data_IF_968084531447
#
_entry.id   IF_968084531447
#
_cell.length_a   1.000
_cell.length_b   1.000
_cell.length_c   1.000
_cell.angle_alpha   90.00
_cell.angle_beta   90.00
_cell.angle_gamma   90.00
#
_symmetry.space_group_name_H-M   'P 1'
#
loop_
_entity.id
_entity.type
_entity.pdbx_description
1 polymer ?
#
# COMPACT_ATOMS: atom_id res chain seq x y z
N UNK A 1 22.84 33.21 -60.40
CA UNK A 1 23.74 32.39 -60.05
C UNK A 1 24.04 33.38 -58.50
N UNK A 2 23.41 33.35 -57.21
CA UNK A 2 23.28 31.39 -56.81
C UNK A 2 24.67 31.45 -56.23
N UNK A 3 24.54 31.38 -54.56
CA UNK A 3 25.86 30.86 -53.82
C UNK A 3 25.35 31.59 -52.55
N UNK A 4 25.40 30.83 -51.59
CA UNK A 4 25.16 30.59 -50.37
C UNK A 4 26.41 30.66 -49.37
N UNK A 5 25.81 31.73 -48.20
CA UNK A 5 27.21 31.02 -46.97
C UNK A 5 26.09 31.46 -45.44
N UNK A 6 25.51 30.22 -44.75
CA UNK A 6 25.04 30.98 -43.76
C UNK A 6 26.11 31.08 -42.37
N UNK A 7 25.49 31.47 -41.51
CA UNK A 7 26.02 31.36 -40.07
C UNK A 7 26.35 30.31 -39.49
N UNK A 8 27.37 29.86 -38.75
CA UNK A 8 27.58 29.07 -37.89
C UNK A 8 26.92 28.51 -37.06
N UNK A 9 27.24 27.27 -37.11
CA UNK A 9 26.66 26.41 -35.24
C UNK A 9 26.89 26.46 -34.15
N UNK A 10 26.39 27.14 -33.55
CA UNK A 10 27.51 26.96 -31.77
C UNK A 10 26.05 25.56 -31.46
N UNK A 11 26.59 24.74 -31.13
CA UNK A 11 26.11 23.67 -30.67
C UNK A 11 25.53 23.98 -29.28
N UNK A 12 24.71 23.70 -29.12
CA UNK A 12 23.55 23.78 -28.05
C UNK A 12 23.18 22.77 -27.24
N UNK A 13 24.22 22.52 -26.00
CA UNK A 13 23.59 20.79 -25.13
C UNK A 13 22.28 20.99 -24.77
N UNK A 14 21.98 19.89 -24.88
CA UNK A 14 20.35 19.90 -23.94
C UNK A 14 20.49 20.19 -22.45
N UNK A 15 20.23 21.21 -21.82
CA UNK A 15 20.00 20.86 -20.51
C UNK A 15 18.97 19.91 -20.23
N UNK A 16 19.48 19.14 -18.67
CA UNK A 16 18.55 18.50 -17.83
C UNK A 16 17.00 18.99 -18.15
N UNK A 17 16.40 18.01 -18.83
CA UNK A 17 14.64 17.62 -18.44
C UNK A 17 15.12 16.74 -17.03
N UNK A 18 15.28 17.93 -15.59
CA UNK A 18 15.46 16.67 -14.60
C UNK A 18 15.16 17.93 -13.54
N UNK A 19 13.67 17.75 -12.81
CA UNK A 19 13.27 18.58 -11.94
C UNK A 19 11.68 19.08 -11.87
N UNK A 20 10.81 17.45 -12.10
CA UNK A 20 9.80 17.74 -11.80
C UNK A 20 9.36 18.02 -9.97
N UNK A 21 8.89 18.98 -9.71
CA UNK A 21 8.89 19.68 -8.36
C UNK A 21 7.97 18.69 -7.67
N UNK A 22 8.69 17.58 -6.85
CA UNK A 22 8.55 16.83 -5.74
C UNK A 22 6.93 17.80 -5.60
N UNK A 23 5.58 17.19 -5.78
CA UNK A 23 4.67 18.07 -4.93
C UNK A 23 4.53 18.03 -3.84
N UNK A 24 5.59 18.52 -3.25
CA UNK A 24 5.21 18.25 -1.51
C UNK A 24 4.27 19.73 -1.06
N UNK A 25 3.70 20.12 -1.86
CA UNK A 25 2.07 20.84 -1.38
C UNK A 25 1.11 20.00 -0.83
N UNK A 26 1.29 20.37 0.18
CA UNK A 26 0.31 19.68 1.26
C UNK A 26 -0.87 19.40 0.72
N UNK A 27 -1.31 18.49 0.44
CA UNK A 27 -2.28 18.01 -0.16
C UNK A 27 -3.54 17.68 0.83
N UNK A 28 -4.15 18.86 1.10
CA UNK A 28 -4.95 19.49 2.34
C UNK A 28 -6.23 18.27 2.40
N UNK A 29 -6.17 17.43 2.86
CA UNK A 29 -6.88 16.07 3.10
C UNK A 29 -7.98 16.24 2.79
N UNK A 30 -9.02 16.01 2.46
CA UNK A 30 -10.63 15.96 2.72
C UNK A 30 -10.97 15.57 3.97
N UNK A 31 -12.32 17.07 3.58
CA UNK A 31 -13.14 16.93 5.09
C UNK A 31 -13.99 15.48 5.30
N UNK A 32 -13.48 14.88 6.70
CA UNK A 32 -14.02 13.21 6.82
C UNK A 32 -15.58 13.76 6.82
N UNK A 33 -15.87 12.26 6.60
CA UNK A 33 -17.11 12.18 6.49
C UNK A 33 -18.20 12.96 7.92
N UNK A 34 -19.57 12.82 8.28
CA UNK A 34 -20.37 12.57 9.48
C UNK A 34 -20.58 11.47 9.46
N UNK A 35 -20.19 11.15 10.78
CA UNK A 35 -20.75 9.87 11.58
C UNK A 35 -22.21 9.68 10.89
N UNK A 36 -23.31 9.99 10.79
CA UNK A 36 -24.59 9.49 10.17
C UNK A 36 -23.98 9.17 8.41
N UNK A 37 -23.63 10.15 7.86
CA UNK A 37 -22.91 9.46 6.69
C UNK A 37 -22.43 8.33 6.26
N UNK A 38 -21.32 7.94 7.28
CA UNK A 38 -20.86 6.51 8.01
C UNK A 38 -21.85 5.51 7.55
N UNK A 39 -22.77 5.57 8.54
CA UNK A 39 -23.71 4.43 9.23
C UNK A 39 -24.57 4.44 7.79
N UNK A 40 -25.13 5.59 7.20
CA UNK A 40 -25.83 5.28 5.72
C UNK A 40 -25.36 4.45 4.68
N UNK A 41 -23.72 5.02 4.68
CA UNK A 41 -23.12 4.00 3.71
C UNK A 41 -22.81 2.72 3.72
N UNK A 42 -22.64 2.31 5.51
CA UNK A 42 -23.05 0.90 5.43
C UNK A 42 -23.89 0.24 5.49
N UNK A 43 -24.75 0.71 6.14
CA UNK A 43 -26.52 0.33 5.84
C UNK A 43 -26.93 0.44 4.23
N UNK A 44 -26.30 1.04 3.23
CA UNK A 44 -26.57 1.02 1.88
C UNK A 44 -25.58 0.27 1.18
N UNK A 45 -24.33 -0.33 1.84
CA UNK A 45 -23.86 -1.32 1.14
C UNK A 45 -23.97 -3.03 1.39
N UNK A 46 -24.54 -2.64 3.11
CA UNK A 46 -25.14 -4.32 3.48
C UNK A 46 -26.47 -5.11 2.53
N UNK A 47 -27.08 -3.81 2.10
CA UNK A 47 -28.26 -3.63 1.75
C UNK A 47 -27.70 -4.29 -0.07
N UNK A 48 -27.08 -4.20 -0.43
CA UNK A 48 -26.70 -4.27 -1.84
C UNK A 48 -25.32 -5.46 -1.92
N UNK A 49 -24.79 -5.91 -0.63
CA UNK A 49 -24.19 -7.14 -0.23
C UNK A 49 -24.40 -7.89 0.74
N UNK A 50 -24.95 -8.23 0.86
CA UNK A 50 -25.83 -8.95 1.77
C UNK A 50 -24.42 -10.00 2.83
N UNK A 51 -23.53 -10.31 1.54
CA UNK A 51 -22.84 -11.88 2.18
C UNK A 51 -21.43 -11.45 2.56
N UNK A 52 -21.35 -9.81 2.20
CA UNK A 52 -20.15 -8.96 2.76
C UNK A 52 -19.98 -8.48 4.18
N UNK A 53 -19.28 -8.90 4.89
CA UNK A 53 -19.35 -8.75 6.37
C UNK A 53 -18.37 -7.59 6.59
N UNK A 54 -17.94 -6.26 7.38
CA UNK A 54 -17.69 -4.98 7.28
C UNK A 54 -17.27 -5.10 9.15
N UNK A 55 -16.06 -5.78 9.27
CA UNK A 55 -15.12 -5.49 10.73
C UNK A 55 -13.83 -4.51 10.67
N UNK A 56 -13.71 -3.69 12.08
CA UNK A 56 -12.39 -3.47 11.95
C UNK A 56 -11.11 -3.52 11.02
N UNK A 57 -10.55 -4.61 11.08
CA UNK A 57 -9.74 -4.57 10.07
C UNK A 57 -10.31 -4.83 8.14
N UNK A 58 -11.29 -4.59 7.68
CA UNK A 58 -11.62 -4.68 6.40
C UNK A 58 -12.52 -2.89 5.89
N UNK A 59 -12.95 -2.73 7.34
CA UNK A 59 -13.50 -1.36 7.24
C UNK A 59 -12.72 -0.39 6.23
N UNK A 60 -12.21 0.40 5.62
CA UNK A 60 -11.55 1.55 5.42
C UNK A 60 -11.96 2.58 6.41
N UNK A 61 -10.28 3.25 6.59
CA UNK A 61 -9.80 4.24 7.94
C UNK A 61 -11.36 5.34 7.08
N UNK A 62 -11.18 6.44 8.22
CA UNK A 62 -12.43 7.39 7.85
C UNK A 62 -11.55 8.28 6.77
N UNK A 63 -10.24 8.38 6.77
CA UNK A 63 -9.40 9.14 5.96
C UNK A 63 -9.41 8.33 4.27
N UNK A 64 -9.02 7.70 4.62
CA UNK A 64 -9.51 6.53 2.78
C UNK A 64 -10.96 6.84 2.65
N UNK A 65 -11.81 6.81 3.44
CA UNK A 65 -13.36 6.90 2.82
C UNK A 65 -13.65 8.16 2.58
N UNK A 66 -13.27 9.64 3.35
CA UNK A 66 -13.20 10.82 2.86
C UNK A 66 -12.15 11.02 1.57
N UNK A 67 -11.34 10.35 1.43
CA UNK A 67 -10.44 10.15 -0.27
C UNK A 67 -11.16 9.89 -0.98
N UNK A 68 -11.65 8.74 -1.11
CA UNK A 68 -12.54 8.01 -1.79
C UNK A 68 -13.80 9.05 -2.04
N UNK A 69 -14.64 9.15 -1.13
CA UNK A 69 -15.41 10.23 -1.19
C UNK A 69 -15.45 11.46 -2.18
N UNK A 70 -14.47 12.19 -2.10
CA UNK A 70 -13.95 13.58 -3.03
C UNK A 70 -13.78 12.83 -4.31
N UNK A 71 -13.23 11.95 -4.48
CA UNK A 71 -12.76 11.01 -6.02
C UNK A 71 -14.36 10.67 -6.67
N UNK A 72 -15.24 10.32 -6.01
CA UNK A 72 -16.26 9.27 -6.65
C UNK A 72 -17.69 10.88 -6.46
N UNK A 73 -17.32 11.49 -5.78
CA UNK A 73 -18.54 12.42 -5.62
C UNK A 73 -18.54 13.99 -6.12
N UNK A 74 -16.91 14.12 -6.54
CA UNK A 74 -16.43 15.29 -6.76
C UNK A 74 -16.72 15.23 -8.49
N UNK A 75 -16.41 13.81 -9.12
CA UNK A 75 -16.14 13.59 -10.14
C UNK A 75 -14.63 13.67 -10.58
N UNK A 76 -14.03 13.34 -9.65
CA UNK A 76 -12.46 13.77 -10.03
C UNK A 76 -11.82 12.90 -9.24
N UNK A 77 -11.81 11.50 -10.31
CA UNK A 77 -11.03 9.98 -10.92
C UNK A 77 -10.06 10.18 -10.61
N UNK A 78 -9.54 9.94 -9.36
CA UNK A 78 -7.51 9.99 -9.56
C UNK A 78 -7.06 8.67 -8.21
N UNK A 79 -5.69 8.55 -9.11
CA UNK A 79 -5.57 7.26 -7.70
C UNK A 79 -5.02 7.58 -6.30
N UNK A 80 -5.63 6.91 -5.49
CA UNK A 80 -5.37 7.07 -4.38
C UNK A 80 -3.76 6.54 -3.51
N UNK A 81 -2.70 7.13 -3.08
CA UNK A 81 -1.85 6.60 -2.52
C UNK A 81 -2.18 5.42 -1.48
N UNK A 82 -0.68 4.72 -1.72
CA UNK A 82 -0.62 3.24 -0.69
C UNK A 82 -1.06 3.91 0.45
N UNK A 83 0.21 4.90 1.08
CA UNK A 83 0.69 5.31 2.17
C UNK A 83 -1.17 5.51 3.51
N UNK A 84 -2.21 5.81 2.07
CA UNK A 84 -3.29 6.47 3.25
C UNK A 84 -4.56 4.73 2.90
N UNK A 85 -4.36 3.66 2.55
CA UNK A 85 -5.04 2.54 2.04
C UNK A 85 -4.89 1.84 3.56
N UNK A 86 -5.54 2.15 4.03
CA UNK A 86 -5.69 1.28 5.84
C UNK A 86 -7.02 1.00 6.21
N UNK A 87 -6.91 0.09 7.18
CA UNK A 87 -8.50 -0.19 7.76
C UNK A 87 -8.35 1.48 8.98
N UNK A 88 -9.58 1.00 9.51
CA UNK A 88 -9.75 1.83 10.83
C UNK A 88 -9.13 1.08 11.88
N UNK A 89 -8.96 -0.29 12.44
CA UNK A 89 -8.25 -0.74 13.23
C UNK A 89 -6.91 -0.19 13.24
N UNK A 90 -6.16 -0.46 11.98
CA UNK A 90 -4.90 0.27 11.72
C UNK A 90 -4.52 1.56 11.81
N UNK A 91 -5.73 2.18 11.32
CA UNK A 91 -5.38 3.95 11.51
C UNK A 91 -5.47 4.25 13.37
N UNK A 92 -6.73 4.08 13.92
CA UNK A 92 -6.76 3.89 15.47
C UNK A 92 -5.40 3.71 16.26
N UNK A 93 -4.87 2.63 15.77
CA UNK A 93 -3.77 1.83 16.50
C UNK A 93 -2.36 2.74 16.12
N UNK A 94 -2.13 2.94 14.95
CA UNK A 94 -1.21 4.39 14.49
C UNK A 94 -1.32 5.19 15.40
N UNK A 95 -2.65 6.23 15.35
CA UNK A 95 -2.97 7.19 15.85
C UNK A 95 -2.82 7.05 17.54
N UNK A 96 -2.47 5.75 17.97
CA UNK A 96 -2.08 5.59 19.51
C UNK A 96 -1.09 5.12 20.36
N UNK A 97 -0.07 5.91 18.97
CA UNK A 97 1.21 5.40 18.92
C UNK A 97 1.56 6.48 19.56
N UNK A 98 2.08 6.74 21.07
CA UNK A 98 2.88 7.88 21.27
C UNK A 98 3.99 8.21 20.89
N UNK A 99 4.52 9.35 20.85
CA UNK A 99 5.93 9.99 19.87
C UNK A 99 6.94 9.57 20.75
N UNK A 100 7.91 8.46 20.33
CA UNK A 100 9.34 7.66 21.11
C UNK A 100 10.03 8.64 21.32
N UNK A 101 9.88 9.86 20.92
CA UNK A 101 10.72 11.51 20.79
C UNK A 101 10.23 12.57 21.39
N UNK A 102 10.95 13.68 21.96
CA UNK A 102 10.27 14.81 22.17
C UNK A 102 9.68 15.76 21.67
N UNK A 103 8.34 15.81 21.35
CA UNK A 103 7.48 16.51 20.20
C UNK A 103 8.28 17.62 19.75
N UNK A 104 8.88 17.69 18.64
CA UNK A 104 9.52 19.14 18.56
C UNK A 104 8.04 20.68 18.16
N UNK A 105 8.80 21.76 18.48
CA UNK A 105 7.61 22.63 18.20
C UNK A 105 6.80 22.33 17.15
N UNK A 106 7.40 21.91 15.53
CA UNK A 106 6.85 21.99 14.56
C UNK A 106 6.06 20.60 14.59
N UNK A 107 6.24 19.27 16.04
CA UNK A 107 5.70 18.34 15.18
C UNK A 107 3.90 18.54 16.28
N UNK A 108 4.48 19.66 17.13
CA UNK A 108 2.83 20.19 18.00
C UNK A 108 1.95 21.38 17.31
N UNK A 109 2.52 22.21 15.83
CA UNK A 109 1.95 22.46 14.48
C UNK A 109 1.26 21.69 13.79
N UNK A 110 1.81 20.80 13.27
CA UNK A 110 1.41 19.69 12.71
C UNK A 110 0.88 18.27 12.76
N UNK A 111 -0.59 17.91 12.57
CA UNK A 111 -1.04 16.72 13.23
C UNK A 111 -0.78 15.60 12.06
N UNK A 112 0.72 14.83 12.60
CA UNK A 112 1.44 14.07 11.70
C UNK A 112 -0.17 12.63 11.66
N UNK A 113 -0.13 12.71 10.29
CA UNK A 113 -1.13 11.96 9.98
C UNK A 113 -0.41 10.58 9.19
N UNK A 114 -1.17 9.86 10.74
CA UNK A 114 -1.06 8.30 10.50
C UNK A 114 -0.77 8.11 8.73
N UNK A 115 0.62 7.36 8.42
CA UNK A 115 1.02 6.72 7.09
C UNK A 115 1.13 5.05 7.25
N UNK A 116 0.81 4.21 6.39
CA UNK A 116 1.14 2.57 6.17
C UNK A 116 2.68 3.13 5.57
N UNK A 117 3.53 2.46 6.42
CA UNK A 117 5.26 1.90 5.59
C UNK A 117 4.64 1.36 4.27
N UNK A 118 5.05 1.36 3.24
CA UNK A 118 5.67 0.69 2.04
C UNK A 118 6.41 -0.02 1.53
N UNK A 119 6.16 -1.66 1.71
CA UNK A 119 7.53 -2.05 1.80
C UNK A 119 8.47 -2.05 0.85
N UNK A 120 9.59 -1.85 -0.06
CA UNK A 120 10.74 -1.87 -0.52
C UNK A 120 11.16 -3.00 -1.00
N UNK A 121 10.73 -4.25 -0.66
CA UNK A 121 11.15 -4.98 -1.00
C UNK A 121 10.03 -5.95 -1.71
N UNK A 122 10.19 -7.51 -1.82
CA UNK A 122 9.12 -8.22 -2.25
C UNK A 122 7.56 -7.98 -1.85
N UNK A 123 6.57 -8.08 -2.46
CA UNK A 123 4.86 -7.93 -1.54
C UNK A 123 4.59 -8.94 -1.98
N UNK A 124 3.58 -9.50 -0.98
CA UNK A 124 3.47 -10.45 -0.38
C UNK A 124 1.66 -10.18 -1.01
N UNK A 125 0.81 -11.29 -1.22
CA UNK A 125 -0.61 -11.22 -1.96
C UNK A 125 -1.39 -10.71 -0.85
N UNK A 126 -1.10 -11.07 0.19
CA UNK A 126 -1.92 -10.81 1.92
C UNK A 126 -1.81 -9.47 1.97
N UNK A 127 -0.38 -8.73 1.76
CA UNK A 127 -0.21 -7.48 1.59
C UNK A 127 -0.91 -6.50 0.51
N UNK A 128 -1.45 -7.29 -0.79
CA UNK A 128 -2.19 -6.02 -1.68
C UNK A 128 -3.61 -6.79 -1.42
N UNK A 129 -3.69 -7.90 -1.32
CA UNK A 129 -5.11 -7.70 -0.57
C UNK A 129 -5.78 -6.92 0.37
N UNK A 130 -4.73 -6.57 1.39
CA UNK A 130 -4.82 -5.78 2.09
C UNK A 130 -5.39 -4.04 1.43
N UNK A 131 -4.58 -3.78 0.57
CA UNK A 131 -4.58 -2.13 0.52
C UNK A 131 -5.59 -2.14 -0.97
N UNK A 132 -5.90 -3.01 -1.85
CA UNK A 132 -6.30 -2.94 -3.13
C UNK A 132 -7.99 -3.49 -2.17
N UNK A 133 -7.82 -4.27 -1.52
CA UNK A 133 -9.61 -4.63 -0.87
C UNK A 133 -10.28 -3.21 -0.32
N UNK A 134 -9.17 -2.72 0.54
CA UNK A 134 -9.81 -1.64 1.13
C UNK A 134 -10.05 -0.45 0.37
N UNK A 135 -9.34 -0.15 -1.01
CA UNK A 135 -9.74 1.02 -1.98
C UNK A 135 -10.96 -0.11 -2.23
N UNK A 136 -11.41 -0.76 -2.99
CA UNK A 136 -12.46 -1.46 -3.47
C UNK A 136 -13.73 -1.71 -2.45
N UNK A 137 -13.60 -1.36 -1.47
CA UNK A 137 -14.74 -1.63 -0.59
C UNK A 137 -14.96 -0.51 -0.23
N UNK A 138 -14.09 0.65 0.02
CA UNK A 138 -14.26 2.14 -0.20
C UNK A 138 -15.27 2.66 -1.41
N UNK A 139 -15.08 2.09 -2.20
CA UNK A 139 -15.36 2.80 -3.67
C UNK A 139 -16.92 1.93 -3.95
N UNK A 140 -16.85 0.98 -3.64
CA UNK A 140 -18.14 -0.05 -3.56
C UNK A 140 -19.12 0.65 -2.34
N UNK A 141 -18.97 1.00 -1.40
CA UNK A 141 -19.56 1.17 0.10
C UNK A 141 -20.39 3.35 -0.42
N UNK A 142 -18.81 3.67 -1.47
CA UNK A 142 -19.89 5.28 -1.65
C UNK A 142 -20.55 5.16 -3.24
N UNK A 143 -21.33 3.65 -3.99
CA UNK A 143 -21.56 3.63 -5.35
C UNK A 143 -20.35 4.05 -6.53
N UNK A 144 -19.25 4.11 -5.90
CA UNK A 144 -18.25 4.44 -7.17
C UNK A 144 -18.00 2.93 -8.37
N UNK A 145 -18.30 1.77 -7.82
CA UNK A 145 -18.43 1.01 -8.76
C UNK A 145 -19.48 -0.52 -8.23
N UNK A 146 -19.44 -1.02 -8.68
CA UNK A 146 -20.14 -2.26 -8.19
C UNK A 146 -18.76 -3.27 -7.59
N UNK A 147 -19.39 -3.76 -6.47
CA UNK A 147 -17.96 -4.64 -5.98
C UNK A 147 -17.39 -5.70 -6.78
N UNK A 148 -18.36 -6.81 -7.09
CA UNK A 148 -17.91 -7.77 -8.14
C UNK A 148 -17.04 -7.22 -9.33
N UNK A 149 -16.82 -6.21 -9.71
CA UNK A 149 -15.84 -5.33 -11.05
C UNK A 149 -14.79 -4.82 -9.99
N UNK A 150 -14.78 -4.33 -8.94
CA UNK A 150 -13.64 -4.06 -8.47
C UNK A 150 -12.77 -5.63 -7.81
N UNK A 151 -13.63 -6.30 -7.68
CA UNK A 151 -13.19 -7.79 -6.57
C UNK A 151 -12.25 -8.38 -7.98
N UNK A 152 -12.72 -8.19 -9.36
CA UNK A 152 -12.38 -8.95 -10.54
C UNK A 152 -10.98 -8.48 -10.99
N UNK A 153 -10.73 -7.00 -10.77
CA UNK A 153 -9.63 -6.32 -11.13
C UNK A 153 -8.51 -6.08 -9.98
N UNK A 154 -9.20 -6.55 -8.89
CA UNK A 154 -8.00 -6.56 -7.60
C UNK A 154 -7.61 -7.93 -7.81
N UNK A 155 -8.22 -9.01 -8.48
CA UNK A 155 -7.81 -10.43 -8.25
C UNK A 155 -7.03 -10.89 -9.63
N UNK A 156 -7.37 -10.03 -10.48
CA UNK A 156 -6.47 -10.27 -11.85
C UNK A 156 -4.62 -9.30 -11.26
N UNK A 157 -4.86 -8.23 -10.51
CA UNK A 157 -3.56 -7.38 -10.22
C UNK A 157 -2.92 -8.62 -9.47
N UNK A 158 -2.75 -8.90 -8.32
CA UNK A 158 -3.02 -9.55 -7.21
C UNK A 158 -2.36 -11.02 -8.11
N UNK A 159 -3.18 -11.71 -8.79
CA UNK A 159 -2.65 -12.82 -9.72
C UNK A 159 -1.06 -12.69 -10.24
N UNK A 160 -1.44 -11.52 -11.20
CA UNK A 160 -0.58 -10.92 -12.39
C UNK A 160 0.98 -10.74 -11.24
N UNK A 161 0.96 -9.80 -9.86
CA UNK A 161 1.86 -9.51 -9.25
C UNK A 161 2.87 -10.18 -8.26
N UNK A 162 2.09 -11.36 -8.00
CA UNK A 162 2.47 -12.59 -7.38
C UNK A 162 2.55 -14.13 -7.58
N UNK A 163 2.56 -14.10 -9.07
CA UNK A 163 2.36 -15.66 -9.37
C UNK A 163 3.69 -16.27 -9.11
N UNK A 164 3.88 -17.49 -9.09
CA UNK A 164 5.12 -18.73 -8.80
C UNK A 164 5.58 -18.75 -10.42
N UNK A 165 6.70 -18.40 -10.41
CA UNK A 165 7.75 -17.95 -11.88
C UNK A 165 8.58 -19.34 -11.78
N UNK A 166 8.81 -19.32 -12.94
CA UNK A 166 9.97 -20.10 -13.62
C UNK A 166 11.47 -19.82 -12.64
N UNK A 167 12.24 -20.41 -13.20
CA UNK A 167 13.58 -20.10 -12.57
C UNK A 167 14.49 -19.01 -13.40
N UNK A 168 15.53 -18.02 -12.78
CA UNK A 168 15.84 -16.84 -13.58
C UNK A 168 14.93 -15.63 -13.53
N UNK A 169 13.40 -15.59 -13.48
CA UNK A 169 12.40 -14.49 -13.07
C UNK A 169 11.97 -14.67 -11.81
N UNK A 170 11.67 -12.91 -11.47
CA UNK A 170 10.77 -12.99 -10.49
C UNK A 170 9.92 -12.01 -10.49
N UNK A 171 9.03 -11.86 -9.34
CA UNK A 171 8.34 -11.26 -9.68
C UNK A 171 8.54 -9.52 -9.77
N UNK A 172 8.10 -8.32 -10.11
CA UNK A 172 7.85 -6.73 -9.87
C UNK A 172 8.24 -6.99 -8.17
N UNK A 173 9.30 -5.63 -7.78
CA UNK A 173 9.35 -5.31 -6.49
C UNK A 173 7.91 -4.67 -6.19
N UNK A 174 7.72 -4.40 -4.56
CA UNK A 174 6.60 -3.63 -3.74
C UNK A 174 6.78 -2.34 -5.03
N UNK A 175 7.66 -1.31 -5.66
CA UNK A 175 7.48 0.05 -5.88
C UNK A 175 7.82 -0.18 -7.54
N UNK A 176 7.73 -0.88 -8.34
CA UNK A 176 7.31 -1.76 -9.67
C UNK A 176 5.47 -1.59 -9.76
N UNK A 177 4.85 -2.60 -8.48
CA UNK A 177 3.87 -2.88 -8.18
C UNK A 177 2.92 -1.88 -8.19
N UNK A 178 3.54 -0.58 -6.96
CA UNK A 178 2.94 1.10 -6.83
C UNK A 178 2.27 1.52 -8.17
N UNK A 179 3.59 1.33 -8.23
CA UNK A 179 3.49 2.37 -10.22
C UNK A 179 2.93 1.57 -11.05
N UNK A 180 3.04 0.55 -11.22
CA UNK A 180 1.72 -0.07 -11.87
C UNK A 180 0.74 0.04 -11.17
N UNK A 181 -0.23 -0.17 -10.18
CA UNK A 181 -1.12 0.63 -10.05
C UNK A 181 -1.27 1.79 -10.43
N UNK A 182 -0.49 2.90 -9.67
CA UNK A 182 -0.50 4.13 -10.47
C UNK A 182 -0.79 4.40 -11.98
N UNK A 183 -0.29 3.89 -12.40
CA UNK A 183 -0.12 3.99 -13.95
C UNK A 183 -1.72 3.60 -14.72
N UNK A 184 -2.11 2.17 -13.73
CA UNK A 184 -3.18 2.12 -14.51
C UNK A 184 -4.82 3.02 -13.36
N UNK A 185 -4.29 3.40 -12.52
CA UNK A 185 -5.78 4.30 -12.26
C UNK A 185 -5.31 5.63 -12.81
N UNK A 186 -4.27 6.06 -13.27
CA UNK A 186 -3.98 7.33 -14.37
C UNK A 186 -5.30 7.05 -15.74
N UNK A 187 -5.04 6.13 -15.78
CA UNK A 187 -5.59 5.55 -17.55
C UNK A 187 -7.30 5.20 -17.42
N UNK A 188 -7.79 4.83 -16.20
CA UNK A 188 -8.97 4.67 -15.77
C UNK A 188 -8.99 5.91 -15.72
N UNK A 189 -8.84 6.89 -15.02
CA UNK A 189 -9.23 8.54 -14.56
C UNK A 189 -9.68 9.06 -15.62
N UNK A 190 -8.52 8.77 -17.03
CA UNK A 190 -9.10 9.83 -18.52
C UNK A 190 -9.93 9.40 -18.63
N UNK A 191 -10.07 7.39 -18.70
CA UNK A 191 -11.58 6.98 -18.96
C UNK A 191 -12.82 8.07 -18.38
N UNK A 192 -12.98 7.76 -17.54
CA UNK A 192 -13.88 8.70 -16.79
C UNK A 192 -14.04 9.81 -16.48
N UNK A 193 -12.95 10.66 -16.25
CA UNK A 193 -13.19 11.88 -16.38
C UNK A 193 -13.09 12.64 -17.71
N UNK A 194 -12.20 12.04 -18.64
CA UNK A 194 -12.66 12.76 -20.13
C UNK A 194 -13.18 12.16 -20.91
N UNK A 195 -13.37 10.83 -20.79
CA UNK A 195 -14.29 10.52 -21.66
C UNK A 195 -15.93 10.26 -21.47
N UNK A 196 -15.83 10.31 -20.22
CA UNK A 196 -17.14 9.77 -19.15
C UNK A 196 -17.60 8.78 -19.43
N UNK A 197 -16.65 7.91 -19.06
CA UNK A 197 -17.19 6.28 -18.74
C UNK A 197 -17.49 6.34 -17.69
N UNK A 198 -18.21 5.05 -17.66
CA UNK A 198 -18.72 4.80 -15.72
C UNK A 198 -17.48 4.09 -15.58
N UNK A 199 -17.05 4.08 -14.19
CA UNK A 199 -15.95 3.75 -13.23
C UNK A 199 -15.76 1.53 -13.73
N UNK A 200 -17.29 0.88 -13.19
CA UNK A 200 -17.24 -0.43 -14.02
C UNK A 200 -16.83 -0.56 -15.24
N UNK A 201 -17.33 0.05 -16.61
CA UNK A 201 -16.75 -0.40 -17.75
C UNK A 201 -14.99 0.14 -17.78
N UNK A 202 -14.80 1.30 -17.06
CA UNK A 202 -12.83 1.54 -17.28
C UNK A 202 -12.16 0.68 -16.54
N UNK A 203 -12.97 0.03 -15.56
CA UNK A 203 -12.25 -1.21 -14.99
C UNK A 203 -12.59 -2.39 -15.76
N UNK A 204 -13.41 -2.84 -16.24
CA UNK A 204 -13.61 -4.02 -17.00
C UNK A 204 -12.73 -3.84 -18.29
N UNK A 205 -12.61 -2.35 -18.92
CA UNK A 205 -11.28 -2.37 -19.73
C UNK A 205 -9.99 -3.01 -19.78
N UNK A 206 -9.83 -2.35 -18.38
CA UNK A 206 -8.21 -2.67 -17.99
C UNK A 206 -8.20 -4.33 -17.15
N UNK A 207 -9.60 -4.95 -16.79
CA UNK A 207 -9.39 -5.90 -16.39
C UNK A 207 -9.26 -6.96 -17.30
N UNK A 208 -10.11 -7.02 -18.44
CA UNK A 208 -11.01 -8.35 -19.07
C UNK A 208 -9.71 -8.40 -21.16
N UNK A 209 -10.13 -6.31 -21.64
CA UNK A 209 -10.02 -6.18 -22.85
C UNK A 209 -8.87 -5.76 -23.04
N UNK A 210 -8.05 -4.85 -22.11
CA UNK A 210 -6.83 -4.63 -22.72
C UNK A 210 -5.32 -5.32 -21.73
N UNK A 211 -4.48 -5.10 -22.10
CA UNK A 211 -3.13 -6.13 -22.39
C UNK A 211 -2.71 -5.08 -20.90
N UNK A 212 -2.63 -3.97 -21.16
CA UNK A 212 -1.78 -3.12 -19.88
C UNK A 212 -0.92 -3.66 -18.69
N UNK A 213 -2.97 -4.11 -18.00
CA UNK A 213 -2.40 -4.48 -16.38
C UNK A 213 -0.89 -5.63 -16.28
N UNK A 214 -1.45 -6.38 -17.64
CA UNK A 214 -0.34 -7.82 -17.61
C UNK A 214 1.20 -7.34 -18.25
N UNK A 215 1.39 -6.09 -18.76
CA UNK A 215 2.51 -5.84 -19.40
C UNK A 215 2.90 -4.99 -18.33
N UNK A 216 2.43 -4.22 -17.60
CA UNK A 216 3.02 -3.22 -16.05
C UNK A 216 3.41 -4.66 -15.41
N UNK A 217 2.68 -5.30 -14.90
CA UNK A 217 3.06 -6.51 -13.95
C UNK A 217 4.19 -7.47 -14.39
N UNK A 218 4.33 -7.13 -15.93
CA UNK A 218 5.34 -8.90 -16.27
C UNK A 218 6.55 -9.11 -15.32
N UNK A 219 6.74 -10.48 -15.27
CA UNK A 219 7.85 -10.88 -14.56
C UNK A 219 9.12 -9.92 -14.97
N UNK A 220 9.83 -10.22 -14.24
CA UNK A 220 11.23 -9.42 -14.14
C UNK A 220 12.33 -10.33 -14.28
N UNK A 221 13.58 -9.84 -14.76
CA UNK A 221 14.68 -10.78 -14.62
C UNK A 221 14.97 -10.52 -13.07
N UNK A 222 15.69 -12.24 -12.55
CA UNK A 222 16.14 -12.26 -11.32
C UNK A 222 17.70 -11.80 -11.76
N UNK A 223 17.78 -11.06 -10.28
CA UNK A 223 19.33 -10.69 -10.32
C UNK A 223 20.73 -11.86 -10.18
N UNK A 224 21.29 -11.36 -10.94
CA UNK A 224 22.09 -12.85 -11.47
C UNK A 224 22.84 -12.96 -9.18
N UNK A 225 22.79 -14.01 -8.81
CA UNK A 225 23.21 -14.19 -7.52
C UNK A 225 24.76 -13.76 -7.36
N UNK A 226 25.05 -12.38 -6.71
CA UNK A 226 26.62 -13.00 -7.11
C UNK A 226 27.16 -13.75 -6.09
N UNK A 227 27.77 -14.78 -6.66
CA UNK A 227 28.93 -15.67 -5.37
C UNK A 227 29.91 -15.57 -5.12
N UNK A 228 29.45 -15.28 -3.43
CA UNK A 228 30.53 -14.50 -2.70
C UNK A 228 31.40 -15.14 -2.21
N UNK A 229 33.13 -14.62 -3.14
CA UNK A 229 33.89 -15.08 -2.97
C UNK A 229 34.17 -16.13 -1.54
N UNK A 230 34.70 -17.18 -1.76
CA UNK A 230 34.62 -18.18 -0.80
C UNK A 230 35.50 -17.68 0.45
N UNK A 231 35.27 -17.80 1.24
CA UNK A 231 35.43 -16.76 2.81
C UNK A 231 36.99 -17.37 3.00
N UNK A 232 38.06 -16.50 2.86
CA UNK A 232 39.20 -16.53 3.13
C UNK A 232 40.12 -17.98 4.47
N UNK A 233 40.63 -19.18 3.82
CA UNK A 233 40.46 -19.78 4.57
C UNK A 233 41.34 -19.37 6.13
N UNK A 234 40.40 -19.61 7.35
CA UNK A 234 40.83 -19.44 8.42
C UNK A 234 42.71 -20.09 8.60
N UNK A 235 43.75 -19.05 8.47
CA UNK A 235 45.24 -19.78 8.84
C UNK A 235 45.45 -20.22 10.10
N UNK A 236 45.96 -21.45 10.29
CA UNK A 236 46.01 -21.52 11.80
C UNK A 236 47.75 -21.34 12.04
N UNK A 237 47.79 -20.20 12.41
CA UNK A 237 49.10 -19.53 12.25
C UNK A 237 49.53 -18.68 13.48
N UNK A 238 50.33 -19.74 14.87
CA UNK A 238 51.44 -19.97 15.17
C UNK A 238 51.72 -17.94 15.96
N UNK A 239 51.28 -17.93 17.16
CA UNK A 239 51.72 -17.42 17.98
C UNK A 239 52.40 -15.68 18.22
N UNK A 240 51.84 -15.19 18.71
CA UNK A 240 51.63 -13.37 19.19
C UNK A 240 51.07 -13.05 20.11
N UNK A 241 52.14 -12.80 21.51
CA UNK A 241 51.52 -12.85 22.75
C UNK A 241 50.62 -11.62 23.15
N UNK A 242 49.43 -11.58 23.41
CA UNK A 242 48.28 -10.61 24.23
C UNK A 242 47.61 -11.07 25.30
N UNK A 243 48.13 -10.88 26.39
CA UNK A 243 46.99 -10.93 27.89
C UNK A 243 45.85 -10.30 27.54
N UNK A 244 44.43 -11.52 27.41
CA UNK A 244 44.08 -11.50 29.19
C UNK A 244 42.89 -12.48 29.05
N UNK A 245 43.06 -13.94 29.74
CA UNK A 245 42.77 -14.21 30.92
C UNK A 245 41.43 -13.55 30.77
N UNK A 246 39.98 -14.49 31.27
CA UNK A 246 39.93 -15.71 31.09
C UNK A 246 38.33 -15.85 31.25
N UNK A 247 37.92 -17.57 30.19
CA UNK A 247 38.06 -18.82 31.29
C UNK A 247 36.16 -18.26 31.79
N UNK A 248 35.46 -19.39 31.58
CA UNK A 248 35.31 -21.13 30.98
C UNK A 248 33.95 -20.78 31.09
N UNK A 249 33.34 -21.44 30.64
CA UNK A 249 32.87 -23.35 29.82
C UNK A 249 31.92 -23.40 30.93
N UNK A 250 30.36 -23.93 30.60
CA UNK A 250 29.40 -25.29 30.89
C UNK A 250 28.20 -24.59 30.61
N UNK A 251 27.65 -25.68 29.99
CA UNK A 251 26.44 -26.49 29.92
C UNK A 251 25.08 -25.79 30.34
N UNK A 252 24.16 -26.14 29.20
CA UNK A 252 22.80 -26.28 28.89
C UNK A 252 22.58 -27.32 29.89
N UNK A 253 21.49 -26.94 30.47
CA UNK A 253 20.48 -28.44 30.96
C UNK A 253 19.26 -27.88 31.07
N UNK A 254 17.77 -28.40 30.82
CA UNK A 254 16.61 -27.53 30.55
C UNK A 254 15.65 -27.60 32.36
N UNK A 255 15.18 -27.00 32.56
CA UNK A 255 14.01 -27.66 33.58
C UNK A 255 13.01 -26.43 33.55
N UNK A 256 11.58 -26.31 33.40
CA UNK A 256 10.69 -25.74 33.80
C UNK A 256 9.99 -25.27 34.74
N UNK A 257 9.40 -24.24 35.10
CA UNK A 257 8.35 -24.56 35.72
C UNK A 257 7.74 -23.19 35.66
N UNK A 258 6.43 -22.12 35.38
CA UNK A 258 5.83 -22.47 35.78
C UNK A 258 5.35 -20.86 36.72
N UNK A 259 5.27 -20.16 36.17
CA UNK A 259 4.05 -18.88 36.72
C UNK A 259 2.76 -18.57 35.78
N UNK A 260 1.74 -18.64 36.42
CA UNK A 260 0.46 -18.02 36.49
C UNK A 260 0.37 -16.88 36.49
N UNK A 261 0.04 -15.93 35.85
CA UNK A 261 -0.32 -14.55 35.62
C UNK A 261 -1.45 -14.42 35.16
N UNK A 262 -2.67 -13.86 36.05
CA UNK A 262 -4.41 -14.00 35.88
C UNK A 262 -4.10 -12.77 34.51
N UNK A 263 -5.15 -13.28 33.60
CA UNK A 263 -5.35 -12.35 33.01
C UNK A 263 -7.33 -12.06 32.98
N UNK A 264 -7.39 -10.60 34.04
CA UNK A 264 -8.69 -10.32 34.20
C UNK A 264 -8.96 -9.57 32.53
N UNK A 265 -9.88 -10.69 32.23
CA UNK A 265 -10.34 -10.07 30.92
C UNK A 265 -12.00 -9.10 31.53
N UNK A 266 -11.86 -7.92 31.16
CA UNK A 266 -13.02 -7.25 31.03
C UNK A 266 -13.49 -7.84 29.54
N UNK A 267 -14.28 -8.43 29.68
CA UNK A 267 -15.46 -8.58 28.16
C UNK A 267 -16.55 -8.05 27.92
N UNK A 268 -15.88 -6.97 27.49
CA UNK A 268 -17.47 -5.81 27.26
C UNK A 268 -17.97 -6.92 25.52
N UNK A 269 -19.04 -7.35 26.45
CA UNK A 269 -20.03 -8.37 26.01
C UNK A 269 -20.79 -7.96 24.00
N UNK A 270 -20.53 -8.15 23.27
CA UNK A 270 -20.79 -7.65 21.90
C UNK A 270 -22.13 -8.85 21.62
N UNK A 271 -22.41 -9.11 22.22
CA UNK A 271 -23.86 -9.72 22.31
C UNK A 271 -25.49 -8.73 23.08
N UNK A 272 -24.74 -7.79 23.88
CA UNK A 272 -26.07 -6.90 24.11
C UNK A 272 -26.23 -5.65 22.39
N UNK A 273 -25.15 -5.70 21.70
CA UNK A 273 -25.41 -5.00 20.75
C UNK A 273 -26.25 -5.44 19.51
N UNK A 274 -26.32 -7.05 19.53
CA UNK A 274 -26.95 -7.33 18.32
C UNK A 274 -28.72 -7.50 18.89
N UNK A 275 -29.06 -7.31 20.20
CA UNK A 275 -30.31 -7.26 20.54
C UNK A 275 -31.24 -5.83 20.54
N UNK A 276 -30.22 -4.58 19.86
CA UNK A 276 -30.81 -3.55 20.16
C UNK A 276 -31.51 -2.72 18.71
N UNK A 277 -31.25 -3.87 17.51
CA UNK A 277 -31.29 -3.60 16.35
C UNK A 277 -32.44 -4.08 16.11
N UNK A 278 -33.33 -5.07 16.77
CA UNK A 278 -34.29 -6.03 16.17
C UNK A 278 -36.19 -5.63 17.12
N UNK A 279 -35.84 -4.21 18.16
CA UNK A 279 -36.94 -4.13 18.59
C UNK A 279 -36.84 -2.08 17.89
#
# INVERSE_FOLDING_TARGET
>A
KGSSSGPSHKRQDPADESGSPSSSWTEQFPPKLSGEKVISLQKTFHARYPGEVLDPENFPSSRLLAYAAKVVQKGELRWVPWKIRMCQSQQDSLAMRRPTKTPKLEDLLYDEVPQREIPSGPVGANYLLGIMGLLSTSLAMLNGAHLSILRKFERKFIRLATQKLEAGLRNPSGEEIMMADRQLWSQISDLVNLHNWSLDHALTEFTDVRGDMASLLQPRMAPLKRIDPPAPPFRPGRGGKGKQKGGGKGKQQFGGQGRQGRLLTDSWDLRMFVRAVLT
#
